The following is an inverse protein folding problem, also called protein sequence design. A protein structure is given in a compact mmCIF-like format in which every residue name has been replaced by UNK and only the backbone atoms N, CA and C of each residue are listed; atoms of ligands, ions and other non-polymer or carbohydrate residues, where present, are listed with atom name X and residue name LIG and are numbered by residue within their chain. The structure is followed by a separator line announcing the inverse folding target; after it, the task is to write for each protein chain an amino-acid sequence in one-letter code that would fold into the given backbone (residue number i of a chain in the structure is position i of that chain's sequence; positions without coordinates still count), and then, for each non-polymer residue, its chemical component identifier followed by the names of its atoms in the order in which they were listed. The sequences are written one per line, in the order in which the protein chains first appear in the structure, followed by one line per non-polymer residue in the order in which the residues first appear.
data_IF_665510284109
#
_entry.id   IF_665510284109
#
_cell.length_a   1.000
_cell.length_b   1.000
_cell.length_c   1.000
_cell.angle_alpha   90.00
_cell.angle_beta   90.00
_cell.angle_gamma   90.00
#
_symmetry.space_group_name_H-M   'P 1'
#
loop_
_entity.id
_entity.type
_entity.pdbx_description
1 polymer ?
#
# COMPACT_ATOMS: atom_id res chain seq x y z
N UNK A 1 20.17 21.17 -3.59
CA UNK A 1 18.73 20.52 -4.06
C UNK A 1 17.96 20.35 -2.76
N UNK A 2 17.10 20.77 -2.46
CA UNK A 2 16.40 20.46 -1.74
C UNK A 2 15.03 19.06 -2.28
N UNK A 3 15.28 18.24 -1.38
CA UNK A 3 14.14 17.50 -1.51
C UNK A 3 12.63 17.59 -1.23
N UNK A 4 11.82 17.04 -2.39
CA UNK A 4 10.52 17.39 -2.33
C UNK A 4 9.84 16.23 -1.30
N UNK A 5 8.77 16.73 -0.71
CA UNK A 5 8.07 15.56 0.35
C UNK A 5 7.86 15.01 0.13
N UNK A 6 7.55 14.16 -1.47
CA UNK A 6 7.11 12.81 -1.82
C UNK A 6 8.71 12.01 -2.30
N UNK A 7 10.09 12.70 -2.43
CA UNK A 7 11.03 12.27 -1.98
C UNK A 7 10.71 11.71 -0.88
N UNK A 8 11.22 12.18 0.33
CA UNK A 8 11.38 11.86 1.59
C UNK A 8 9.89 10.17 1.90
N UNK A 9 8.91 10.68 1.80
CA UNK A 9 7.98 9.68 1.44
C UNK A 9 8.52 8.28 1.13
N UNK A 10 9.15 8.35 -0.19
CA UNK A 10 9.64 7.89 -1.33
C UNK A 10 11.05 6.74 -0.44
N UNK A 11 11.36 7.32 -0.11
CA UNK A 11 13.07 7.11 1.03
C UNK A 11 12.44 6.49 1.98
N UNK A 12 11.58 6.54 2.66
CA UNK A 12 11.06 6.19 3.97
C UNK A 12 10.96 4.51 3.46
N UNK A 13 10.17 4.38 2.63
CA UNK A 13 9.47 3.38 2.14
C UNK A 13 10.81 2.52 1.29
N UNK A 14 11.91 2.85 1.20
CA UNK A 14 12.82 1.73 0.51
C UNK A 14 13.30 1.06 1.50
N UNK A 15 13.75 1.66 2.49
CA UNK A 15 13.77 1.00 3.60
C UNK A 15 13.21 0.80 4.85
N UNK A 16 11.86 -0.27 4.59
CA UNK A 16 11.14 0.03 6.16
C UNK A 16 11.16 -0.31 7.46
N UNK A 17 12.37 -1.46 7.60
CA UNK A 17 12.71 -2.05 8.60
C UNK A 17 13.58 -0.78 9.45
N UNK A 18 14.38 -0.20 8.48
CA UNK A 18 15.63 1.02 9.32
C UNK A 18 14.27 2.35 9.72
N UNK A 19 12.94 2.47 9.64
CA UNK A 19 12.43 3.59 9.45
C UNK A 19 11.18 3.25 9.78
N UNK A 20 10.03 4.13 10.75
CA UNK A 20 9.05 4.44 11.27
C UNK A 20 8.39 3.66 10.17
N UNK A 21 8.38 3.32 9.55
CA UNK A 21 7.22 2.53 8.24
C UNK A 21 7.35 1.51 8.85
N UNK A 22 8.38 0.48 9.47
CA UNK A 22 8.07 -0.78 9.54
C UNK A 22 7.17 -0.94 10.64
N UNK A 23 7.10 -0.28 12.01
CA UNK A 23 6.22 -0.09 13.03
C UNK A 23 5.12 -0.03 12.45
N UNK A 24 4.19 1.23 11.54
CA UNK A 24 3.20 1.47 10.79
C UNK A 24 3.10 0.29 9.78
N UNK A 25 3.61 0.20 9.24
CA UNK A 25 3.26 -1.26 8.62
C UNK A 25 2.76 -2.83 9.40
N UNK A 26 3.44 -2.93 10.49
CA UNK A 26 3.21 -4.03 11.29
C UNK A 26 1.80 -3.95 11.92
N UNK A 27 1.69 -2.28 12.26
CA UNK A 27 -0.03 -2.12 13.18
C UNK A 27 -0.87 -2.43 12.07
N UNK A 28 -0.52 -1.71 10.66
CA UNK A 28 -1.91 -1.65 9.94
C UNK A 28 -1.82 -2.97 9.43
N UNK A 29 -0.69 -3.69 9.37
CA UNK A 29 -0.98 -5.87 9.06
C UNK A 29 -1.56 -6.48 9.79
N UNK A 30 -1.98 -6.18 10.88
CA UNK A 30 -2.97 -6.63 12.08
C UNK A 30 -4.30 -6.52 11.81
N UNK A 31 -4.24 -4.85 11.16
CA UNK A 31 -6.02 -4.40 11.38
C UNK A 31 -6.26 -5.49 9.76
N UNK A 32 -4.80 -5.31 8.81
CA UNK A 32 -5.78 -5.48 7.24
C UNK A 32 -5.58 -7.13 7.29
N UNK A 33 -5.28 -8.39 8.66
CA UNK A 33 -5.74 -10.08 8.66
C UNK A 33 -7.47 -10.11 8.51
N UNK A 34 -7.60 -8.90 9.94
CA UNK A 34 -9.05 -9.09 10.15
C UNK A 34 -10.20 -8.39 8.98
N UNK A 35 -9.71 -7.82 8.13
CA UNK A 35 -10.62 -7.14 7.26
C UNK A 35 -11.17 -8.18 6.04
N UNK A 36 -12.26 -7.67 5.41
CA UNK A 36 -12.17 -8.82 4.25
C UNK A 36 -11.02 -8.55 2.94
N UNK A 37 -11.05 -9.76 1.95
CA UNK A 37 -10.86 -9.95 0.74
C UNK A 37 -10.17 -8.32 -0.02
N UNK A 38 -11.19 -7.20 -0.11
CA UNK A 38 -11.59 -6.30 -1.38
C UNK A 38 -12.21 -5.19 -0.32
N UNK A 39 -11.36 -4.52 -0.08
CA UNK A 39 -11.67 -3.31 0.61
C UNK A 39 -11.58 -1.87 -0.22
N UNK A 40 -12.48 -1.04 -0.06
CA UNK A 40 -12.22 0.38 -1.01
C UNK A 40 -11.98 0.89 0.12
N UNK A 41 -10.68 1.98 -0.43
CA UNK A 41 -9.74 3.19 0.76
C UNK A 41 -10.09 4.46 -0.31
N UNK A 42 -10.49 5.56 0.84
CA UNK A 42 -10.95 7.09 0.34
C UNK A 42 -9.78 7.49 -0.21
N UNK A 43 -8.07 6.94 0.62
CA UNK A 43 -7.37 7.81 0.11
C UNK A 43 -5.72 6.95 0.08
N UNK A 44 -4.86 7.17 -0.64
CA UNK A 44 -3.92 6.45 -0.93
C UNK A 44 -2.95 5.81 0.26
N UNK A 45 -2.37 4.76 1.02
CA UNK A 45 -1.39 4.85 1.77
C UNK A 45 -0.33 5.31 1.60
N UNK A 46 -0.13 5.16 0.41
CA UNK A 46 1.49 5.67 -0.26
C UNK A 46 1.64 6.73 -1.18
N UNK A 47 0.71 8.28 -1.06
CA UNK A 47 0.90 9.48 -1.61
C UNK A 47 1.37 9.42 -3.03
N UNK A 48 2.94 8.88 -2.64
CA UNK A 48 4.46 9.33 -3.72
C UNK A 48 4.08 7.88 -4.41
N UNK A 49 3.55 7.13 -4.67
CA UNK A 49 3.63 6.01 -5.34
C UNK A 49 2.37 6.38 -6.47
N UNK A 50 1.05 6.44 -5.20
CA UNK A 50 0.16 6.70 -6.15
C UNK A 50 0.06 7.64 -7.19
N UNK A 51 0.90 9.08 -6.56
CA UNK A 51 0.63 10.15 -7.88
C UNK A 51 1.93 9.26 -8.83
N UNK A 52 2.99 8.84 -8.47
CA UNK A 52 3.66 8.74 -9.35
C UNK A 52 3.11 7.35 -10.59
N UNK A 53 2.10 7.10 -10.32
CA UNK A 53 0.86 5.95 -10.73
C UNK A 53 0.07 6.61 -11.59
N UNK A 54 0.00 7.78 -11.11
CA UNK A 54 -0.98 8.77 -12.10
C UNK A 54 -2.16 9.41 -11.61
N UNK A 55 -2.49 8.90 -10.05
CA UNK A 55 -3.28 9.07 -9.29
C UNK A 55 -3.81 10.25 -9.26
N UNK A 56 -4.81 10.94 -9.41
CA UNK A 56 -5.68 12.35 -9.30
C UNK A 56 -6.53 11.99 -8.34
N UNK A 57 -6.52 13.15 -7.00
CA UNK A 57 -7.28 13.53 -5.86
C UNK A 57 -8.53 13.97 -6.55
N UNK A 58 -9.39 13.47 -7.75
CA UNK A 58 -10.83 14.30 -8.28
C UNK A 58 -11.59 12.82 -8.34
N UNK A 59 -13.06 13.29 -8.25
CA UNK A 59 -14.02 12.69 -8.57
C UNK A 59 -13.94 11.43 -9.57
N UNK A 60 -14.39 10.15 -9.95
CA UNK A 60 -13.69 9.00 -10.55
C UNK A 60 -12.54 8.35 -10.40
N UNK A 61 -12.18 8.90 -9.45
CA UNK A 61 -11.19 8.09 -9.05
C UNK A 61 -11.51 6.77 -7.96
N UNK A 62 -11.47 5.77 -7.95
CA UNK A 62 -11.35 4.72 -6.42
C UNK A 62 -9.54 4.19 -6.66
N UNK A 63 -9.73 4.08 -4.92
CA UNK A 63 -8.96 3.03 -4.98
C UNK A 63 -9.26 1.93 -4.21
N UNK A 64 -8.76 0.52 -3.95
CA UNK A 64 -9.15 -0.14 -3.71
C UNK A 64 -7.97 -1.55 -3.13
N UNK A 65 -7.81 -1.68 -1.72
CA UNK A 65 -7.29 -2.32 -1.20
C UNK A 65 -7.17 -4.21 -1.40
N UNK A 66 -6.45 -4.67 -1.96
CA UNK A 66 -6.97 -6.74 -1.95
C UNK A 66 -5.63 -7.09 -1.80
N UNK A 67 -6.36 -8.22 -0.87
CA UNK A 67 -5.58 -9.60 0.06
C UNK A 67 -5.39 -10.46 -0.62
N UNK A 68 -4.15 -10.88 -1.44
CA UNK A 68 -3.82 -12.01 -2.37
C UNK A 68 -2.79 -13.41 -1.29
N UNK A 69 -3.75 -14.67 -1.14
CA UNK A 69 -2.69 -15.55 -0.10
C UNK A 69 -1.57 -15.44 -1.66
N UNK A 70 -0.54 -15.57 0.09
CA UNK A 70 0.88 -16.06 -0.73
C UNK A 70 1.16 -17.56 -0.95
N UNK A 71 2.01 -17.70 -1.27
CA UNK A 71 2.71 -18.91 -2.31
C UNK A 71 1.88 -18.98 -3.90
N UNK A 72 2.31 -20.28 -4.55
CA UNK A 72 1.77 -20.29 -5.73
C UNK A 72 0.61 -20.81 -6.11
N UNK A 73 0.21 -21.37 -7.38
CA UNK A 73 -1.38 -22.24 -7.74
C UNK A 73 -1.22 -23.57 -7.12
N UNK A 74 -2.22 -23.82 -6.59
CA UNK A 74 -2.53 -25.34 -6.25
C UNK A 74 -2.97 -26.19 -7.25
N UNK A 75 -2.35 -27.23 -8.07
CA UNK A 75 -3.07 -27.82 -8.88
C UNK A 75 -4.40 -28.94 -8.77
N UNK A 76 -5.92 -28.25 -8.87
CA UNK A 76 -6.82 -29.11 -8.23
C UNK A 76 -6.59 -30.39 -8.90
N UNK A 77 -6.78 -31.14 -7.86
CA UNK A 77 -7.15 -32.76 -8.07
C UNK A 77 -8.42 -33.26 -8.58
N UNK A 78 -8.94 -33.96 -9.31
CA UNK A 78 -9.88 -34.83 -9.93
C UNK A 78 -10.79 -35.08 -9.20
#
# INVERSE_FOLDING_TARGET
MVKSFYEYIGDAWKRPDESYVGELRRTRLIEWRREPAVVRIEHPTRLDRARALGYKAKQGFILVRVKVRRGGRRRPRP
#
